data_IF_490347185067
#
_entry.id   IF_490347185067
#
_cell.length_a   1.000
_cell.length_b   1.000
_cell.length_c   1.000
_cell.angle_alpha   90.00
_cell.angle_beta   90.00
_cell.angle_gamma   90.00
#
_symmetry.space_group_name_H-M   'P 1'
#
loop_
_entity.id
_entity.type
_entity.pdbx_description
1 polymer ?
#
# COMPACT_ATOMS: atom_id res chain seq x y z
N UNK A 1 27.51 -10.32 -45.05
CA UNK A 1 27.53 -11.73 -44.81
C UNK A 1 26.61 -12.12 -43.80
N UNK A 2 26.01 -13.12 -43.49
CA UNK A 2 24.87 -13.52 -43.06
C UNK A 2 24.65 -14.37 -41.88
N UNK A 3 23.97 -14.27 -40.38
CA UNK A 3 23.87 -15.03 -39.62
C UNK A 3 24.26 -14.96 -38.09
N UNK A 4 23.32 -15.05 -37.12
CA UNK A 4 21.98 -16.30 -37.11
C UNK A 4 21.62 -15.49 -35.94
N UNK A 5 20.16 -15.72 -36.14
CA UNK A 5 19.07 -15.20 -34.75
C UNK A 5 19.27 -16.91 -33.70
N UNK A 6 18.93 -16.30 -32.39
CA UNK A 6 18.87 -17.98 -31.36
C UNK A 6 17.71 -17.50 -30.91
N UNK A 7 16.79 -17.94 -31.08
CA UNK A 7 15.30 -17.92 -30.49
C UNK A 7 15.25 -19.30 -29.79
N UNK A 8 15.82 -19.72 -28.17
CA UNK A 8 14.81 -20.53 -27.86
C UNK A 8 13.52 -21.16 -27.31
N UNK A 9 13.12 -21.78 -28.42
CA UNK A 9 11.36 -22.12 -27.85
C UNK A 9 11.41 -23.28 -27.43
N UNK A 10 11.50 -23.71 -25.74
CA UNK A 10 11.05 -25.02 -24.72
C UNK A 10 10.25 -25.50 -25.41
N UNK A 11 9.45 -26.33 -26.58
CA UNK A 11 8.58 -27.66 -26.97
C UNK A 11 8.86 -28.58 -25.94
N UNK A 12 7.28 -28.73 -25.01
CA UNK A 12 7.77 -29.90 -23.86
C UNK A 12 7.28 -30.98 -24.43
N UNK A 13 7.57 -31.90 -25.21
CA UNK A 13 6.70 -33.10 -25.80
C UNK A 13 6.01 -34.05 -24.78
N UNK A 14 5.44 -34.15 -24.64
CA UNK A 14 4.98 -35.51 -24.01
C UNK A 14 4.33 -37.02 -24.68
N UNK A 15 5.85 -37.46 -24.55
CA UNK A 15 5.50 -39.26 -25.45
C UNK A 15 4.69 -39.66 -24.08
N UNK A 16 3.69 -40.69 -24.20
CA UNK A 16 3.39 -42.08 -23.91
C UNK A 16 2.77 -42.54 -25.01
N UNK A 17 3.39 -43.82 -25.48
CA UNK A 17 2.90 -44.91 -25.92
C UNK A 17 2.40 -44.58 -27.54
N UNK A 18 3.36 -44.83 -28.44
CA UNK A 18 3.08 -45.57 -29.84
C UNK A 18 3.58 -47.38 -29.31
N UNK A 19 2.66 -47.94 -29.34
CA UNK A 19 3.54 -49.17 -29.99
C UNK A 19 3.31 -49.63 -31.17
N UNK A 20 4.93 -49.69 -31.35
CA UNK A 20 5.59 -50.64 -32.42
C UNK A 20 5.08 -51.74 -33.14
N UNK A 21 4.64 -51.09 -34.29
CA UNK A 21 4.68 -52.13 -35.55
C UNK A 21 5.07 -52.24 -36.84
N UNK A 22 6.34 -52.17 -37.05
CA UNK A 22 7.08 -52.71 -38.79
C UNK A 22 6.22 -53.13 -39.43
N UNK A 23 5.61 -52.94 -40.75
CA UNK A 23 5.77 -52.98 -41.98
C UNK A 23 5.53 -52.57 -42.94
N UNK A 24 6.77 -52.09 -43.56
CA UNK A 24 7.15 -51.48 -44.59
C UNK A 24 6.06 -52.36 -46.01
N UNK A 25 5.63 -51.67 -46.33
CA UNK A 25 4.49 -52.16 -47.61
C UNK A 25 3.60 -51.13 -48.12
N UNK A 26 3.79 -50.47 -49.32
CA UNK A 26 2.49 -49.35 -49.86
C UNK A 26 1.43 -50.53 -50.32
N UNK A 27 0.31 -50.30 -49.76
CA UNK A 27 -0.79 -50.57 -50.84
C UNK A 27 -2.17 -49.15 -50.31
N UNK A 28 -2.68 -49.05 -51.24
CA UNK A 28 -4.01 -47.92 -51.56
C UNK A 28 -4.89 -48.58 -50.74
N UNK A 29 -4.86 -47.96 -49.80
CA UNK A 29 -6.73 -48.41 -48.75
C UNK A 29 -6.67 -46.99 -48.14
N UNK A 30 -8.57 -47.01 -49.17
CA UNK A 30 -9.39 -45.83 -48.03
C UNK A 30 -9.57 -45.76 -46.86
N UNK A 31 -9.73 -44.57 -45.98
CA UNK A 31 -10.33 -44.78 -44.67
C UNK A 31 -11.29 -45.04 -44.43
N UNK A 32 -12.05 -46.02 -45.19
CA UNK A 32 -13.15 -46.41 -44.07
C UNK A 32 -13.40 -46.34 -42.70
N UNK A 33 -13.72 -45.13 -42.51
CA UNK A 33 -14.48 -44.78 -41.02
C UNK A 33 -15.01 -46.04 -40.59
N UNK A 34 -14.60 -47.11 -39.82
CA UNK A 34 -15.67 -47.80 -39.23
C UNK A 34 -16.69 -47.07 -38.82
N UNK A 35 -17.95 -46.84 -39.30
CA UNK A 35 -19.30 -46.59 -38.84
C UNK A 35 -19.64 -47.84 -38.02
N UNK A 36 -18.65 -47.73 -36.61
CA UNK A 36 -18.89 -48.77 -35.40
C UNK A 36 -20.58 -48.84 -35.49
N UNK A 37 -21.07 -49.49 -35.50
CA UNK A 37 -22.29 -50.10 -35.30
C UNK A 37 -22.45 -49.51 -33.90
N UNK A 38 -23.57 -48.11 -33.76
CA UNK A 38 -23.92 -47.94 -32.54
C UNK A 38 -24.62 -49.21 -32.12
N UNK A 39 -24.43 -49.62 -31.36
CA UNK A 39 -25.36 -50.71 -30.31
C UNK A 39 -26.50 -49.62 -29.93
N UNK A 40 -27.56 -49.90 -29.78
CA UNK A 40 -28.88 -49.33 -29.95
C UNK A 40 -28.84 -48.83 -28.43
N UNK A 41 -28.28 -49.67 -27.12
CA UNK A 41 -27.83 -48.87 -26.06
C UNK A 41 -27.18 -47.42 -26.46
N UNK A 42 -26.03 -47.47 -27.38
CA UNK A 42 -25.22 -46.24 -27.16
C UNK A 42 -25.91 -45.32 -27.70
N UNK A 43 -27.57 -45.44 -28.43
CA UNK A 43 -28.33 -44.52 -28.92
C UNK A 43 -29.02 -43.75 -28.16
N UNK A 44 -29.42 -44.93 -27.38
CA UNK A 44 -30.17 -44.56 -26.45
C UNK A 44 -29.35 -43.75 -25.57
N UNK A 45 -28.40 -43.65 -25.15
CA UNK A 45 -27.27 -42.98 -24.07
C UNK A 45 -27.16 -41.35 -24.65
N UNK A 46 -26.59 -41.17 -26.18
CA UNK A 46 -26.48 -40.20 -26.52
C UNK A 46 -28.39 -39.16 -26.65
N UNK A 47 -29.52 -39.87 -26.88
CA UNK A 47 -30.24 -39.45 -26.71
C UNK A 47 -30.51 -38.54 -25.56
N UNK A 48 -30.52 -39.52 -24.61
CA UNK A 48 -30.63 -39.23 -22.96
C UNK A 48 -29.58 -37.70 -22.84
N UNK A 49 -28.11 -38.09 -23.22
CA UNK A 49 -27.81 -36.99 -23.39
C UNK A 49 -27.83 -35.62 -23.88
N UNK A 50 -28.29 -35.34 -25.01
CA UNK A 50 -28.99 -34.44 -25.55
C UNK A 50 -30.52 -34.16 -25.07
N UNK A 51 -31.12 -34.76 -24.32
CA UNK A 51 -32.62 -34.24 -23.46
C UNK A 51 -31.64 -33.58 -22.53
N UNK A 52 -31.24 -34.46 -21.41
CA UNK A 52 -30.15 -33.44 -20.56
C UNK A 52 -29.78 -32.22 -21.05
N UNK A 53 -28.66 -32.61 -21.94
CA UNK A 53 -28.27 -31.03 -22.57
C UNK A 53 -29.11 -29.46 -22.50
N UNK A 54 -30.23 -30.09 -23.39
CA UNK A 54 -31.49 -29.31 -23.73
C UNK A 54 -32.54 -28.97 -22.56
N UNK A 55 -32.28 -29.81 -21.60
CA UNK A 55 -32.88 -29.15 -19.94
C UNK A 55 -32.23 -28.02 -19.48
N UNK A 56 -30.74 -28.57 -19.29
CA UNK A 56 -29.72 -28.10 -17.96
C UNK A 56 -29.08 -26.72 -18.89
N UNK A 57 -28.96 -26.70 -20.44
CA UNK A 57 -27.95 -25.50 -20.47
C UNK A 57 -28.65 -24.39 -20.45
N UNK A 58 -30.12 -24.18 -20.95
CA UNK A 58 -30.88 -22.75 -20.90
C UNK A 58 -30.68 -22.63 -19.45
N UNK A 59 -30.76 -22.98 -18.58
CA UNK A 59 -30.78 -23.07 -16.75
C UNK A 59 -29.32 -22.86 -16.41
N UNK A 60 -28.18 -22.70 -16.90
CA UNK A 60 -27.05 -22.66 -16.73
C UNK A 60 -26.26 -21.29 -17.38
N UNK A 61 -27.10 -20.82 -18.93
CA UNK A 61 -27.21 -19.60 -19.39
C UNK A 61 -27.87 -18.47 -18.43
N UNK A 62 -28.99 -18.53 -17.76
CA UNK A 62 -29.72 -17.78 -17.57
C UNK A 62 -29.31 -17.44 -15.86
N UNK A 63 -28.27 -18.88 -15.95
CA UNK A 63 -27.63 -18.39 -14.09
C UNK A 63 -26.89 -17.65 -14.45
N UNK A 64 -25.69 -17.95 -15.38
CA UNK A 64 -24.66 -17.19 -15.61
C UNK A 64 -24.80 -15.98 -15.95
N UNK A 65 -25.91 -15.32 -17.02
CA UNK A 65 -26.35 -14.03 -17.37
C UNK A 65 -26.67 -13.35 -15.81
N UNK A 66 -27.23 -13.55 -15.35
CA UNK A 66 -27.46 -12.99 -14.40
C UNK A 66 -26.64 -12.81 -13.14
N UNK A 67 -25.85 -13.29 -13.11
CA UNK A 67 -24.45 -12.91 -12.08
C UNK A 67 -23.40 -12.12 -13.19
N UNK A 68 -23.64 -12.00 -14.58
CA UNK A 68 -22.94 -10.98 -15.13
C UNK A 68 -23.45 -9.71 -14.74
N UNK A 69 -24.56 -9.90 -14.88
CA UNK A 69 -25.93 -8.97 -14.79
C UNK A 69 -25.40 -8.08 -13.24
N UNK A 70 -25.46 -9.15 -12.39
CA UNK A 70 -25.41 -8.29 -11.08
C UNK A 70 -23.13 -7.89 -10.84
N UNK A 71 -22.49 -8.66 -11.65
CA UNK A 71 -20.93 -8.40 -11.52
C UNK A 71 -21.19 -7.05 -12.47
N UNK A 72 -21.58 -6.53 -12.98
CA UNK A 72 -21.64 -5.56 -14.11
C UNK A 72 -22.51 -4.10 -13.14
N UNK A 73 -23.19 -4.50 -12.81
CA UNK A 73 -23.91 -3.03 -11.75
C UNK A 73 -22.82 -3.12 -10.48
N UNK A 74 -21.93 -4.01 -9.74
CA UNK A 74 -21.30 -3.84 -8.67
C UNK A 74 -20.04 -3.29 -9.36
N UNK A 75 -19.31 -3.10 -10.48
CA UNK A 75 -18.41 -2.99 -10.97
C UNK A 75 -18.48 -1.28 -11.74
N UNK A 76 -19.86 -0.87 -12.01
CA UNK A 76 -20.40 0.24 -11.83
C UNK A 76 -20.59 1.09 -11.06
N UNK A 77 -20.87 0.92 -9.17
CA UNK A 77 -20.93 1.30 -8.25
C UNK A 77 -19.76 1.79 -7.97
N UNK A 78 -18.75 0.87 -8.20
CA UNK A 78 -17.47 1.23 -7.73
C UNK A 78 -16.97 2.24 -8.46
N UNK A 79 -17.32 2.06 -9.81
CA UNK A 79 -16.69 3.42 -10.76
C UNK A 79 -16.73 4.72 -10.24
N UNK A 80 -18.34 4.96 -9.68
CA UNK A 80 -19.34 5.44 -9.79
C UNK A 80 -18.32 6.43 -8.27
N UNK A 81 -18.21 5.54 -6.87
CA UNK A 81 -17.61 6.05 -5.95
C UNK A 81 -16.08 6.57 -6.08
N UNK A 82 -15.92 5.91 -6.96
CA UNK A 82 -14.62 6.37 -7.05
C UNK A 82 -14.06 7.70 -7.86
N UNK A 83 -15.14 7.62 -8.85
CA UNK A 83 -15.17 9.12 -10.05
C UNK A 83 -15.80 10.28 -8.87
N UNK A 84 -16.34 9.98 -7.75
CA UNK A 84 -16.72 10.71 -6.08
C UNK A 84 -15.77 11.45 -5.82
N UNK A 85 -15.03 10.16 -5.10
CA UNK A 85 -13.70 10.26 -4.87
C UNK A 85 -12.72 11.51 -5.43
N UNK A 86 -12.44 10.94 -6.30
CA UNK A 86 -11.26 11.31 -7.58
C UNK A 86 -11.59 13.25 -7.09
N UNK A 87 -12.99 13.44 -7.80
CA UNK A 87 -13.86 15.21 -7.37
C UNK A 87 -13.48 16.02 -6.39
N UNK A 88 -13.49 15.13 -4.89
CA UNK A 88 -13.47 15.68 -3.62
C UNK A 88 -11.78 16.05 -3.41
N UNK A 89 -10.99 14.57 -4.20
CA UNK A 89 -9.77 15.21 -3.87
C UNK A 89 -9.61 16.62 -4.78
N UNK A 90 -9.78 16.86 -5.92
CA UNK A 90 -9.56 18.03 -6.59
C UNK A 90 -10.08 19.12 -6.07
N UNK A 91 -11.06 18.90 -5.02
CA UNK A 91 -11.98 20.19 -4.29
C UNK A 91 -11.19 20.45 -3.12
N UNK A 92 -10.06 19.44 -3.06
CA UNK A 92 -8.66 19.44 -1.44
C UNK A 92 -7.77 20.33 -2.24
N UNK A 93 -8.14 21.78 -2.61
CA UNK A 93 -7.77 22.94 -3.11
C UNK A 93 -6.46 22.95 -2.46
N UNK A 94 -5.33 22.76 -2.99
CA UNK A 94 -3.72 22.91 -2.81
C UNK A 94 -3.51 24.70 -2.46
N UNK A 95 -4.27 25.18 -2.59
CA UNK A 95 -4.79 26.58 -2.23
C UNK A 95 -5.21 26.69 -1.16
N UNK A 96 -6.08 25.88 -0.34
CA UNK A 96 -6.36 26.07 1.26
C UNK A 96 -5.07 25.51 2.33
N UNK A 97 -4.58 24.46 1.80
CA UNK A 97 -3.63 23.97 2.10
C UNK A 97 -2.29 24.96 2.71
N UNK A 98 -1.91 25.87 1.00
CA UNK A 98 -1.03 26.85 1.45
C UNK A 98 -0.82 28.40 1.94
N UNK A 99 -2.62 28.71 1.88
CA UNK A 99 -3.27 29.68 2.71
C UNK A 99 -3.25 29.09 3.76
N UNK A 100 -3.53 28.32 4.50
CA UNK A 100 -3.75 27.65 6.23
C UNK A 100 -1.89 27.73 6.26
N UNK A 101 -0.78 26.99 5.47
CA UNK A 101 0.47 27.48 5.79
C UNK A 101 1.20 28.15 6.08
N UNK A 102 0.65 29.65 5.27
CA UNK A 102 0.96 30.77 5.06
C UNK A 102 -0.04 31.28 6.36
N UNK A 103 -0.55 31.81 6.80
CA UNK A 103 -1.25 31.91 8.07
C UNK A 103 -0.74 31.42 9.17
N UNK A 104 -0.43 30.18 9.31
CA UNK A 104 0.42 29.75 10.23
C UNK A 104 2.06 30.57 10.42
N UNK A 105 2.39 30.19 9.49
CA UNK A 105 3.88 30.93 9.22
C UNK A 105 3.96 32.36 9.52
N UNK A 106 3.00 33.33 9.11
CA UNK A 106 2.79 34.48 9.58
C UNK A 106 2.75 34.68 11.55
N UNK A 107 1.77 33.59 11.98
CA UNK A 107 1.88 33.56 13.43
C UNK A 107 3.45 33.29 13.97
N UNK A 108 3.53 32.40 13.16
CA UNK A 108 5.06 32.22 14.45
C UNK A 108 5.98 33.32 13.67
N UNK A 109 6.26 34.06 12.71
CA UNK A 109 6.82 35.22 12.68
C UNK A 109 6.63 36.35 13.81
N UNK A 110 5.17 36.36 14.37
CA UNK A 110 5.46 36.93 15.64
C UNK A 110 6.10 36.41 16.90
N UNK A 111 5.89 34.87 16.88
CA UNK A 111 6.62 34.43 17.96
C UNK A 111 8.36 34.28 17.76
N UNK A 112 8.94 34.44 16.64
CA UNK A 112 9.99 34.37 16.27
C UNK A 112 10.30 35.76 16.73
N UNK A 113 9.79 37.04 16.37
CA UNK A 113 10.40 38.42 16.55
C UNK A 113 10.82 38.20 18.30
N UNK A 114 9.65 37.93 18.93
CA UNK A 114 9.98 37.75 20.44
C UNK A 114 10.87 36.96 21.03
N UNK A 115 11.06 36.12 20.02
CA UNK A 115 12.72 35.41 20.06
C UNK A 115 13.89 35.99 20.28
N UNK A 116 14.21 36.77 19.05
CA UNK A 116 15.05 37.44 18.75
C UNK A 116 15.09 39.00 19.65
N UNK A 117 14.02 39.26 20.35
CA UNK A 117 14.40 40.32 21.57
C UNK A 117 14.92 39.61 22.79
N UNK A 118 14.98 39.00 22.48
CA UNK A 118 15.28 38.18 23.89
C UNK A 118 17.12 36.81 23.79
N UNK A 119 17.46 37.19 22.26
CA UNK A 119 18.57 36.65 22.05
C UNK A 119 18.60 35.19 22.27
N UNK A 120 17.30 34.62 22.08
CA UNK A 120 17.26 32.98 21.92
C UNK A 120 17.80 32.39 20.77
N UNK A 121 18.34 31.35 20.50
CA UNK A 121 18.46 30.41 19.44
C UNK A 121 17.18 29.80 18.93
N UNK A 122 16.80 29.96 17.67
CA UNK A 122 15.37 29.45 16.70
C UNK A 122 16.21 28.71 15.75
N UNK A 123 15.05 27.93 15.11
CA UNK A 123 14.98 27.60 13.67
C UNK A 123 13.43 27.31 13.11
N UNK A 124 13.46 28.18 12.34
CA UNK A 124 12.27 27.72 11.45
C UNK A 124 12.06 26.24 10.44
N UNK A 125 11.60 25.18 10.68
CA UNK A 125 11.83 24.05 9.87
C UNK A 125 10.05 24.32 9.00
N UNK A 126 10.45 23.28 8.16
CA UNK A 126 9.16 23.04 6.92
C UNK A 126 8.52 21.70 7.74
N UNK A 127 7.21 21.41 7.06
CA UNK A 127 6.02 22.46 7.17
C UNK A 127 5.48 23.42 8.48
N UNK A 128 5.96 24.68 8.32
CA UNK A 128 5.39 25.51 9.73
C UNK A 128 5.59 25.08 11.07
N UNK A 129 6.83 24.48 11.31
CA UNK A 129 6.75 24.31 12.93
C UNK A 129 8.67 25.29 13.05
N UNK A 130 8.00 25.43 14.47
CA UNK A 130 9.01 26.31 15.57
C UNK A 130 9.88 25.64 16.02
N UNK A 131 11.07 25.33 16.33
CA UNK A 131 12.52 24.92 17.12
C UNK A 131 12.98 25.82 17.83
N UNK A 132 13.08 25.67 19.16
CA UNK A 132 13.47 26.77 19.91
C UNK A 132 14.78 26.04 20.78
N UNK A 133 15.99 26.27 20.72
CA UNK A 133 16.89 26.03 21.45
C UNK A 133 17.52 26.37 22.77
N UNK A 134 17.24 26.13 24.12
CA UNK A 134 17.21 26.28 25.46
C UNK A 134 18.07 25.10 26.10
N UNK A 135 18.69 26.35 27.28
CA UNK A 135 19.42 25.09 28.16
C UNK A 135 19.25 24.06 28.45
N UNK A 136 18.06 23.94 28.86
CA UNK A 136 17.07 22.71 29.10
C UNK A 136 16.87 21.63 28.19
N UNK A 137 17.52 21.73 27.05
CA UNK A 137 17.33 21.08 25.86
C UNK A 137 16.11 21.78 24.63
N UNK A 138 16.42 21.11 23.07
CA UNK A 138 15.64 21.40 22.39
C UNK A 138 14.06 21.43 22.02
N UNK A 139 12.79 22.55 22.47
CA UNK A 139 11.97 22.07 21.94
C UNK A 139 11.06 22.65 20.27
N UNK A 140 10.40 21.58 19.75
CA UNK A 140 9.65 21.94 18.44
C UNK A 140 8.32 22.02 18.74
N UNK A 141 7.51 23.32 18.16
CA UNK A 141 6.49 23.67 18.26
C UNK A 141 5.39 23.46 17.08
N UNK A 142 4.35 22.49 16.88
CA UNK A 142 4.25 22.27 15.71
C UNK A 142 2.68 23.58 15.90
N UNK A 143 2.30 23.86 16.84
CA UNK A 143 1.22 24.98 16.50
C UNK A 143 1.86 26.21 16.99
N UNK A 144 1.33 27.59 16.64
CA UNK A 144 1.96 28.45 16.52
C UNK A 144 1.22 29.21 18.10
N UNK A 145 0.43 28.79 18.60
CA UNK A 145 -0.33 29.44 19.64
C UNK A 145 0.28 28.62 21.12
N UNK A 146 0.58 27.23 21.02
CA UNK A 146 1.33 26.76 21.94
C UNK A 146 3.13 26.92 22.01
N UNK A 147 3.23 27.78 21.16
CA UNK A 147 4.99 28.39 21.18
C UNK A 147 4.43 29.67 21.63
N UNK A 148 3.28 30.56 21.40
CA UNK A 148 3.30 31.61 21.87
C UNK A 148 2.82 31.68 23.33
N UNK A 149 2.80 31.12 23.87
CA UNK A 149 2.22 30.82 25.34
C UNK A 149 3.37 29.89 26.36
N UNK A 150 4.22 29.29 25.39
CA UNK A 150 5.72 28.93 26.24
C UNK A 150 6.24 30.20 25.93
N UNK A 151 6.62 31.31 24.98
CA UNK A 151 6.99 32.58 24.77
C UNK A 151 7.00 33.26 25.92
N UNK A 152 5.44 33.34 26.40
CA UNK A 152 5.09 34.18 27.20
C UNK A 152 5.44 33.37 28.53
N UNK A 153 5.45 32.58 28.67
CA UNK A 153 5.75 31.72 30.35
C UNK A 153 7.38 31.81 30.60
N UNK A 154 7.94 32.09 29.60
CA UNK A 154 9.74 32.39 29.43
C UNK A 154 10.03 33.84 30.00
N UNK A 155 8.76 34.64 29.73
CA UNK A 155 8.70 36.19 30.01
C UNK A 155 8.65 36.38 31.89
N UNK A 156 7.91 35.99 32.29
CA UNK A 156 7.52 35.70 33.64
C UNK A 156 8.43 35.09 34.57
N UNK A 157 9.49 34.33 34.06
CA UNK A 157 10.31 33.67 34.68
C UNK A 157 11.80 34.69 35.15
N UNK A 158 12.24 35.78 33.90
CA UNK A 158 12.74 36.37 34.21
C UNK A 158 12.52 37.26 34.76
N UNK A 159 11.34 37.98 35.07
CA UNK A 159 10.68 39.12 36.31
C UNK A 159 10.87 38.19 37.73
N UNK A 160 10.62 37.20 37.69
CA UNK A 160 10.24 36.56 39.10
C UNK A 160 12.50 36.62 39.27
N UNK A 161 13.22 36.72 38.81
CA UNK A 161 14.66 36.44 39.41
C UNK A 161 15.55 37.73 39.61
N UNK A 162 14.91 38.49 39.37
CA UNK A 162 15.78 40.46 38.85
C UNK A 162 15.22 40.55 40.66
N UNK A 163 14.45 40.19 41.36
CA UNK A 163 13.62 40.81 42.95
C UNK A 163 13.82 39.40 44.25
N UNK A 164 14.82 38.66 44.17
CA UNK A 164 14.54 37.65 44.93
C UNK A 164 16.52 37.41 45.34
N UNK A 165 17.20 38.90 45.88
CA UNK A 165 18.14 38.69 46.56
C UNK A 165 17.55 38.88 48.10
N UNK A 166 17.17 37.76 48.77
CA UNK A 166 16.59 37.14 49.65
C UNK A 166 15.97 35.59 49.85
N UNK A 167 17.26 35.03 50.30
CA UNK A 167 17.17 33.60 51.01
C UNK A 167 15.64 33.25 51.80
N UNK A 168 15.18 32.02 50.56
CA UNK A 168 14.06 31.16 50.85
C UNK A 168 14.20 29.65 50.29
N UNK A 169 14.62 28.93 51.25
CA UNK A 169 14.80 27.62 51.10
C UNK A 169 13.83 26.91 50.35
N UNK A 170 14.47 26.33 49.41
CA UNK A 170 13.66 25.27 48.27
C UNK A 170 13.72 23.73 48.71
N UNK A 171 12.25 23.39 49.30
CA UNK A 171 12.14 22.27 49.28
C UNK A 171 10.58 21.93 48.57
N UNK A 172 10.72 21.93 47.05
CA UNK A 172 9.51 21.67 46.45
C UNK A 172 10.35 20.86 45.49
N UNK A 173 9.89 19.68 45.87
CA UNK A 173 9.55 18.27 44.97
C UNK A 173 8.77 18.18 44.03
N UNK A 174 8.94 19.16 42.98
CA UNK A 174 8.35 19.20 41.64
C UNK A 174 8.61 17.76 40.82
N UNK A 175 8.18 16.68 41.19
CA UNK A 175 8.39 15.45 40.62
C UNK A 175 8.06 15.23 38.93
N UNK A 176 9.74 15.59 38.08
CA UNK A 176 9.20 15.44 36.87
C UNK A 176 9.14 13.93 36.17
N UNK A 177 7.86 13.72 36.14
CA UNK A 177 7.38 12.96 35.08
C UNK A 177 7.97 13.09 33.88
N UNK A 178 8.46 13.33 33.47
CA UNK A 178 8.50 13.17 31.79
C UNK A 178 9.05 11.52 31.48
N UNK A 179 8.31 10.96 31.24
CA UNK A 179 8.50 9.92 30.59
C UNK A 179 7.14 9.57 29.42
N UNK A 180 6.81 10.05 28.13
CA UNK A 180 6.62 9.59 27.32
C UNK A 180 7.43 9.76 26.44
N UNK A 181 7.74 8.35 26.28
CA UNK A 181 8.05 7.28 25.15
C UNK A 181 7.05 7.78 24.09
N UNK A 182 7.39 8.57 22.96
CA UNK A 182 6.15 8.39 21.46
C UNK A 182 6.65 6.88 21.47
N UNK A 183 5.29 6.04 22.26
CA UNK A 183 5.05 4.78 21.36
C UNK A 183 4.28 4.85 20.13
N UNK A 184 4.49 4.58 18.61
CA UNK A 184 3.60 4.64 17.60
C UNK A 184 2.48 3.81 18.08
N UNK A 185 1.21 4.66 17.98
CA UNK A 185 -0.07 4.11 17.46
C UNK A 185 -0.61 3.43 16.68
N UNK A 186 -0.17 2.54 16.77
CA UNK A 186 -0.39 1.29 15.37
C UNK A 186 -2.05 1.42 15.14
N UNK A 187 -2.55 2.21 13.65
CA UNK A 187 -4.00 2.19 13.76
C UNK A 187 -4.63 0.74 13.76
N UNK A 188 -5.29 0.95 15.06
CA UNK A 188 -6.19 -0.22 14.82
C UNK A 188 -7.36 -0.50 14.15
N UNK A 189 -7.32 -1.41 13.18
CA UNK A 189 -7.81 -2.34 12.39
C UNK A 189 -8.72 -2.74 13.29
N UNK A 190 -9.97 -2.63 12.43
CA UNK A 190 -11.14 -2.69 13.06
C UNK A 190 -11.16 -4.33 12.57
N UNK A 191 -11.64 -5.28 13.13
CA UNK A 191 -11.87 -6.70 13.03
C UNK A 191 -12.94 -6.87 12.30
N UNK A 192 -13.06 -7.51 11.27
CA UNK A 192 -13.63 -8.26 9.87
C UNK A 192 -13.36 -9.59 10.43
N UNK A 193 -14.12 -10.71 11.23
CA UNK A 193 -14.39 -11.82 11.25
C UNK A 193 -15.00 -12.36 9.55
N UNK A 194 -14.83 -13.03 9.05
CA UNK A 194 -13.81 -14.56 9.18
C UNK A 194 -14.05 -15.00 7.36
N UNK A 195 -13.24 -16.06 7.31
CA UNK A 195 -12.64 -17.57 7.32
C UNK A 195 -12.41 -17.18 5.88
N UNK A 196 -11.17 -17.95 5.55
CA UNK A 196 -11.01 -19.18 4.81
C UNK A 196 -9.48 -19.36 4.42
N UNK A 197 -8.73 -20.03 4.91
CA UNK A 197 -7.02 -20.72 5.11
C UNK A 197 -6.47 -20.68 3.68
N UNK A 198 -5.02 -20.13 4.01
CA UNK A 198 -4.15 -21.35 3.06
C UNK A 198 -3.11 -21.87 4.03
N UNK A 199 -3.07 -23.25 4.00
CA UNK A 199 -1.74 -23.98 3.63
C UNK A 199 -0.73 -23.40 4.01
N UNK A 200 0.26 -23.44 4.69
CA UNK A 200 1.74 -23.54 5.28
C UNK A 200 2.36 -24.31 3.85
N UNK A 201 3.46 -23.52 3.28
CA UNK A 201 4.85 -23.56 2.74
C UNK A 201 6.41 -22.57 3.47
N UNK A 202 7.13 -23.93 4.00
CA UNK A 202 8.13 -22.97 4.48
C UNK A 202 9.19 -23.55 3.64
N UNK A 203 10.14 -22.45 3.23
CA UNK A 203 11.36 -22.32 3.09
C UNK A 203 12.18 -21.33 4.01
N UNK A 204 13.46 -21.64 3.99
CA UNK A 204 14.40 -21.35 4.96
C UNK A 204 15.63 -20.22 4.22
N UNK A 205 15.70 -19.40 5.34
CA UNK A 205 16.44 -18.29 4.97
C UNK A 205 18.30 -18.59 4.94
N UNK A 206 19.14 -18.01 3.97
CA UNK A 206 20.92 -17.98 4.49
C UNK A 206 21.28 -16.87 3.08
N UNK A 207 21.48 -15.48 4.11
CA UNK A 207 22.49 -15.20 3.86
C UNK A 207 23.84 -14.87 2.86
N UNK A 208 24.35 -13.29 2.75
CA UNK A 208 25.35 -12.91 3.67
C UNK A 208 25.77 -11.54 2.40
N UNK A 209 26.26 -10.59 3.27
CA UNK A 209 26.55 -9.28 2.68
C UNK A 209 27.92 -8.83 2.65
N UNK A 210 28.60 -7.69 2.04
CA UNK A 210 29.41 -7.15 1.70
C UNK A 210 30.11 -6.64 0.34
N UNK A 211 30.84 -6.24 -0.42
CA UNK A 211 30.89 -4.59 -0.55
C UNK A 211 32.09 -4.75 -1.65
N UNK A 212 31.89 -2.98 -2.05
CA UNK A 212 33.05 -2.48 -2.74
C UNK A 212 32.94 -2.41 -4.32
N UNK A 213 33.14 -1.75 -4.98
CA UNK A 213 33.71 0.07 -4.72
C UNK A 213 33.66 0.64 -6.47
N UNK A 214 33.06 2.40 -5.88
CA UNK A 214 33.26 3.17 -6.82
C UNK A 214 34.37 3.20 -7.74
N UNK A 215 34.62 3.29 -8.80
CA UNK A 215 35.76 3.67 -9.38
C UNK A 215 35.34 4.40 -10.64
N UNK A 216 35.67 5.87 -11.00
CA UNK A 216 35.30 7.37 -11.60
C UNK A 216 36.67 7.68 -11.93
N UNK A 217 36.69 7.19 -13.87
CA UNK A 217 37.49 7.79 -14.89
C UNK A 217 36.69 7.52 -16.34
N UNK A 218 36.34 9.47 -16.54
CA UNK A 218 36.61 10.42 -17.33
C UNK A 218 37.84 9.71 -18.49
N UNK A 219 37.09 9.55 -19.73
CA UNK A 219 37.61 10.19 -20.96
C UNK A 219 36.06 10.01 -21.87
#
# INVERSE_FOLDING_TARGET
>A
MASKTNVKTYEKGYRKNGKQQDSDASNISLPHKPTSLKTPLTEDYSLIAAEVARLINPVIEVTIEKAIDKLQINIINIFEQLSNHEKRLDEFDLTDYSLFLSQKSKVFSKVCQVLINRNINFSLMYPAKLKIFLPSGTRVFNDPLEASTFVNYLERKEVTKTSLDGKIDNTTKIHSNSQRACKYDKPRHSKISEELKPTTLQTHSNSRSRSLDLDLELE
#
